data_IF_270102218876
#
_entry.id   IF_270102218876
#
_cell.length_a   1.000
_cell.length_b   1.000
_cell.length_c   1.000
_cell.angle_alpha   90.00
_cell.angle_beta   90.00
_cell.angle_gamma   90.00
#
_symmetry.space_group_name_H-M   'P 1'
#
loop_
_entity.id
_entity.type
_entity.pdbx_description
1 polymer ?
#
# COMPACT_ATOMS: atom_id res chain seq x y z
N UNK A 1 -7.02 -1.25 11.62
CA UNK A 1 -6.12 -1.88 10.93
C UNK A 1 -7.00 -1.87 9.43
N UNK A 2 -6.46 -1.91 8.08
CA UNK A 2 -6.51 -1.90 7.08
C UNK A 2 -7.36 -3.45 6.73
N UNK A 3 -8.55 -3.46 5.98
CA UNK A 3 -9.24 -4.72 5.50
C UNK A 3 -8.33 -5.49 4.59
N UNK A 4 -8.76 -7.13 5.12
CA UNK A 4 -7.83 -7.86 4.08
C UNK A 4 -8.23 -7.20 2.13
N UNK A 5 -9.23 -6.79 2.19
CA UNK A 5 -9.38 -6.69 0.96
C UNK A 5 -8.00 -5.29 0.33
N UNK A 6 -8.08 -4.24 1.42
CA UNK A 6 -7.38 -3.30 0.68
C UNK A 6 -6.01 -3.79 0.82
N UNK A 7 -5.39 -4.70 1.89
CA UNK A 7 -4.05 -5.20 1.87
C UNK A 7 -4.01 -6.06 0.38
N UNK A 8 -4.87 -6.59 0.25
CA UNK A 8 -4.13 -7.48 -1.44
C UNK A 8 -4.43 -6.51 -2.37
N UNK A 9 -5.26 -5.19 -2.40
CA UNK A 9 -5.16 -4.64 -3.50
C UNK A 9 -3.54 -3.76 -3.14
N UNK A 10 -3.07 -3.46 -2.34
CA UNK A 10 -1.71 -3.01 -2.37
C UNK A 10 -0.65 -3.71 -2.84
N UNK A 11 -0.83 -5.22 -2.39
CA UNK A 11 -0.06 -5.87 -2.92
C UNK A 11 0.23 -6.30 -4.23
N UNK A 12 -0.71 -5.92 -5.02
CA UNK A 12 -1.16 -6.26 -6.87
C UNK A 12 -0.96 -5.21 -7.26
N UNK A 13 -1.54 -3.84 -6.77
CA UNK A 13 -1.02 -2.61 -7.99
C UNK A 13 0.87 -2.52 -7.72
N UNK A 14 1.29 -2.86 -6.54
CA UNK A 14 2.40 -2.87 -5.72
C UNK A 14 3.60 -3.93 -6.81
N UNK A 15 3.04 -4.55 -6.85
CA UNK A 15 3.64 -5.84 -7.62
C UNK A 15 3.23 -5.57 -9.27
N UNK A 16 2.33 -4.50 -9.23
CA UNK A 16 2.41 -4.61 -11.37
C UNK A 16 3.60 -3.52 -11.51
N UNK A 17 3.67 -2.66 -10.41
CA UNK A 17 4.66 -1.56 -10.58
C UNK A 17 6.50 -1.89 -10.46
N UNK A 18 6.30 -3.22 -9.88
CA UNK A 18 7.45 -4.18 -9.50
C UNK A 18 8.02 -3.27 -7.86
N UNK A 19 6.99 -2.83 -7.19
CA UNK A 19 7.39 -2.44 -6.01
C UNK A 19 7.06 -3.44 -4.86
N UNK A 20 8.07 -3.32 -3.65
CA UNK A 20 7.49 -3.89 -2.75
C UNK A 20 6.75 -3.37 -1.55
N UNK A 21 5.38 -3.80 -1.61
CA UNK A 21 4.70 -3.25 -0.52
C UNK A 21 5.23 -3.21 1.09
N UNK A 22 5.48 -3.75 1.64
CA UNK A 22 6.12 -3.73 2.51
C UNK A 22 6.98 -2.47 2.33
N UNK A 23 7.72 -2.40 1.49
CA UNK A 23 8.64 -1.47 1.68
C UNK A 23 8.27 -0.27 1.73
N UNK A 24 6.66 -0.12 0.85
CA UNK A 24 6.18 1.41 0.59
C UNK A 24 5.87 1.57 2.00
N UNK A 25 5.44 0.63 2.75
CA UNK A 25 4.51 1.33 4.27
C UNK A 25 5.52 1.43 5.25
N UNK A 26 6.52 0.93 5.06
CA UNK A 26 7.62 1.19 6.06
C UNK A 26 8.28 2.47 5.68
N UNK A 27 8.40 2.76 4.30
CA UNK A 27 8.83 4.28 4.15
C UNK A 27 8.17 5.49 4.18
N UNK A 28 6.81 4.90 3.89
CA UNK A 28 5.67 5.93 4.00
C UNK A 28 5.14 6.14 5.43
N UNK A 29 4.68 5.16 6.04
CA UNK A 29 4.12 5.19 7.39
C UNK A 29 5.15 4.76 8.64
N UNK A 30 6.45 3.82 8.40
CA UNK A 30 6.97 3.51 9.19
C UNK A 30 6.57 2.59 10.22
N UNK A 31 5.50 1.74 9.47
CA UNK A 31 4.74 0.64 10.20
C UNK A 31 5.12 -0.51 8.58
N UNK A 32 4.52 -1.43 9.47
CA UNK A 32 4.45 -3.01 8.41
C UNK A 32 3.24 -2.42 7.91
N UNK A 33 3.15 -3.48 6.61
CA UNK A 33 2.03 -3.42 5.55
C UNK A 33 0.60 -3.81 6.31
N UNK A 34 0.79 -4.58 7.23
CA UNK A 34 -0.74 -5.10 8.30
C UNK A 34 -0.59 -4.38 8.92
N UNK A 35 -0.33 -3.58 9.48
CA UNK A 35 -0.08 -2.66 10.77
C UNK A 35 -0.67 -1.49 10.30
N UNK A 36 -0.88 -1.04 9.06
CA UNK A 36 -1.55 -0.15 8.98
C UNK A 36 -2.86 0.24 9.05
N UNK A 37 -3.39 1.56 8.92
CA UNK A 37 -5.44 1.40 9.32
C UNK A 37 -5.85 1.92 7.85
N UNK A 38 -7.10 1.90 8.59
CA UNK A 38 -7.93 1.82 6.89
C UNK A 38 -7.34 3.17 5.89
N UNK A 39 -7.40 4.43 6.71
CA UNK A 39 -7.14 5.71 5.91
C UNK A 39 -5.74 5.52 5.28
N UNK A 40 -4.71 4.51 6.17
CA UNK A 40 -3.23 4.74 5.64
C UNK A 40 -3.25 3.95 4.29
N UNK A 41 -4.15 3.02 4.20
CA UNK A 41 -3.76 1.70 2.94
C UNK A 41 -4.96 2.13 1.79
N UNK A 42 -5.90 3.07 2.25
CA UNK A 42 -6.31 3.92 1.14
C UNK A 42 -5.49 4.82 0.46
N UNK A 43 -4.65 5.28 1.39
CA UNK A 43 -3.98 6.70 0.95
C UNK A 43 -2.99 6.02 -0.12
N UNK A 44 -2.36 4.64 0.52
CA UNK A 44 -1.84 4.31 -0.38
C UNK A 44 -1.59 3.84 -2.26
N UNK A 45 -3.42 2.95 -1.53
CA UNK A 45 -3.87 2.56 -2.89
C UNK A 45 -3.99 3.67 -3.57
N UNK A 46 -4.35 4.47 -3.15
CA UNK A 46 -4.37 6.16 -4.63
C UNK A 46 -3.14 6.27 -4.83
N UNK A 47 -2.23 6.68 -4.37
CA UNK A 47 -1.13 6.64 -4.82
C UNK A 47 -0.50 5.62 -5.74
N UNK A 48 -0.67 4.65 -5.70
CA UNK A 48 -0.53 3.00 -6.60
C UNK A 48 -1.14 3.48 -7.89
N UNK A 49 -2.85 3.85 -7.84
CA UNK A 49 -3.05 3.98 -8.87
C UNK A 49 -2.92 5.55 -9.49
N UNK A 50 -2.66 6.09 -9.10
CA UNK A 50 -2.54 7.55 -9.59
C UNK A 50 -0.62 7.79 -9.99
N UNK A 51 -0.35 6.74 -10.63
CA UNK A 51 1.17 6.64 -10.98
C UNK A 51 1.35 7.86 -12.15
N UNK A 52 2.72 8.79 -11.26
CA UNK A 52 3.10 9.09 -12.07
C UNK A 52 4.01 8.58 -13.49
N UNK A 53 4.46 8.96 -14.51
CA UNK A 53 4.87 8.69 -15.52
C UNK A 53 6.30 8.68 -15.80
#
# INVERSE_FOLDING_TARGET
>A
PASRNQLSLIRNKAQEQRKNPEELAASRFGKQLQDLKGYEADSLIKELLTKPR
#
